data_IF_041424982414
#
_entry.id   IF_041424982414
#
_cell.length_a   1.000
_cell.length_b   1.000
_cell.length_c   1.000
_cell.angle_alpha   90.00
_cell.angle_beta   90.00
_cell.angle_gamma   90.00
#
_symmetry.space_group_name_H-M   'P 1'
#
loop_
_entity.id
_entity.type
_entity.pdbx_description
1 polymer ?
#
# COMPACT_ATOMS: atom_id res chain seq x y z
N UNK A 1 -17.10 1.74 9.32
CA UNK A 1 -16.45 3.11 9.53
C UNK A 1 -14.58 3.84 9.60
N UNK A 2 -14.06 4.11 9.13
CA UNK A 2 -12.45 4.11 9.59
C UNK A 2 -12.41 4.92 10.86
N UNK A 3 -11.55 4.67 11.82
CA UNK A 3 -11.00 5.47 13.02
C UNK A 3 -9.39 5.67 12.48
N UNK A 4 -8.72 6.91 13.03
CA UNK A 4 -7.48 6.47 12.98
C UNK A 4 -6.40 6.17 13.72
N UNK A 5 -5.36 5.61 13.73
CA UNK A 5 -4.51 4.38 14.34
C UNK A 5 -3.14 5.03 14.31
N UNK A 6 -2.93 4.88 15.38
CA UNK A 6 -1.04 4.80 15.93
C UNK A 6 -0.54 3.06 15.83
N UNK A 7 -0.19 2.50 15.34
CA UNK A 7 0.51 1.39 15.60
C UNK A 7 1.90 1.66 15.67
N UNK A 8 2.34 0.76 17.09
CA UNK A 8 3.98 0.84 16.96
C UNK A 8 4.27 -0.75 17.24
N UNK A 9 5.26 -1.23 16.52
CA UNK A 9 5.73 -2.76 16.47
C UNK A 9 6.91 -2.57 15.99
N UNK A 10 8.15 -3.65 16.12
CA UNK A 10 9.21 -3.77 15.60
C UNK A 10 9.36 -4.41 14.50
N UNK A 11 10.63 -4.15 13.48
CA UNK A 11 10.53 -4.48 11.93
C UNK A 11 10.24 -6.45 12.27
N UNK A 12 9.62 -6.71 11.17
CA UNK A 12 9.18 -8.31 10.97
C UNK A 12 8.00 -8.66 11.59
N UNK A 13 7.48 -7.93 11.80
CA UNK A 13 6.04 -8.40 13.23
C UNK A 13 5.14 -7.73 12.52
N UNK A 14 4.71 -7.89 11.25
CA UNK A 14 3.58 -7.53 10.12
C UNK A 14 2.92 -6.36 9.75
N UNK A 15 3.52 -5.18 10.28
CA UNK A 15 2.89 -4.00 10.51
C UNK A 15 2.86 -3.70 8.64
N UNK A 16 3.49 -3.91 7.80
CA UNK A 16 3.00 -3.72 6.49
C UNK A 16 1.98 -4.49 6.17
N UNK A 17 1.28 -6.04 6.70
CA UNK A 17 -0.08 -6.65 6.41
C UNK A 17 -1.14 -5.73 7.21
N UNK A 18 -0.68 -5.70 8.58
CA UNK A 18 -1.78 -4.65 9.50
C UNK A 18 -2.55 -3.36 8.46
N UNK A 19 -1.85 -2.91 8.26
CA UNK A 19 -2.64 -1.77 7.41
C UNK A 19 -2.97 -1.88 5.92
N UNK A 20 -2.35 -2.84 4.99
CA UNK A 20 -2.37 -2.89 3.33
C UNK A 20 -3.57 -3.70 3.65
N UNK A 21 -3.76 -5.02 4.13
CA UNK A 21 -5.10 -6.01 4.30
C UNK A 21 -6.23 -5.43 4.21
N UNK A 22 -6.44 -4.49 5.37
CA UNK A 22 -7.73 -3.75 5.76
C UNK A 22 -7.97 -3.02 4.44
N UNK A 23 -7.27 -2.24 4.19
CA UNK A 23 -7.00 -0.91 3.15
C UNK A 23 -7.55 -1.67 1.63
N UNK A 24 -6.85 -3.16 1.49
CA UNK A 24 -7.32 -3.62 0.48
C UNK A 24 -8.61 -4.03 0.61
N UNK A 25 -9.53 -4.64 0.98
CA UNK A 25 -10.48 -5.03 1.42
C UNK A 25 -11.73 -4.00 1.39
N UNK A 26 -10.99 -2.74 1.89
CA UNK A 26 -12.09 -1.54 1.91
C UNK A 26 -12.18 -1.33 0.23
N UNK A 27 -11.11 -1.19 -0.19
CA UNK A 27 -10.96 -0.79 -1.39
C UNK A 27 -11.45 -1.22 -2.51
N UNK A 28 -11.72 -2.89 -2.10
CA UNK A 28 -12.41 -3.85 -3.20
C UNK A 28 -13.43 -3.68 -3.37
N UNK A 29 -14.82 -3.27 -2.18
CA UNK A 29 -16.10 -2.81 -2.49
C UNK A 29 -16.41 -1.61 -2.93
N UNK A 30 -15.27 -0.73 -3.38
CA UNK A 30 -15.85 0.69 -3.90
C UNK A 30 -15.34 0.40 -5.24
N UNK A 31 -15.96 1.96 -5.99
CA UNK A 31 -15.48 1.56 -7.60
C UNK A 31 -14.09 2.23 -7.50
N UNK A 32 -13.26 2.58 -8.37
CA UNK A 32 -12.38 2.90 -9.19
C UNK A 32 -12.73 4.31 -9.74
N UNK A 33 -12.13 5.30 -9.93
CA UNK A 33 -12.20 6.15 -10.71
C UNK A 33 -10.82 6.56 -12.09
N UNK A 34 -10.94 7.14 -13.10
CA UNK A 34 -9.80 7.24 -13.51
C UNK A 34 -8.89 8.53 -12.76
N UNK A 35 -7.63 8.42 -13.10
CA UNK A 35 -6.85 9.64 -12.61
C UNK A 35 -7.33 9.98 -10.86
N UNK A 36 -7.93 8.93 -10.33
CA UNK A 36 -8.04 9.35 -8.86
C UNK A 36 -7.76 7.94 -7.65
N UNK A 37 -6.60 8.13 -7.29
CA UNK A 37 -5.90 7.25 -6.41
C UNK A 37 -6.86 7.49 -5.15
N UNK A 38 -6.97 5.87 -4.31
CA UNK A 38 -7.65 5.74 -3.88
C UNK A 38 -7.39 5.49 -2.47
N UNK A 39 -5.96 6.04 -2.18
CA UNK A 39 -5.10 5.56 -1.00
C UNK A 39 -3.40 6.20 -1.36
N UNK A 40 -3.04 6.32 -0.46
CA UNK A 40 -1.26 6.99 -0.47
C UNK A 40 -0.47 6.06 0.95
N UNK A 41 0.42 5.28 1.06
CA UNK A 41 1.24 4.89 1.37
C UNK A 41 2.95 6.02 1.33
N UNK A 42 2.99 6.63 2.86
CA UNK A 42 4.01 7.28 2.49
C UNK A 42 5.28 6.48 3.64
N UNK A 43 6.43 6.61 2.69
CA UNK A 43 7.32 5.61 3.54
C UNK A 43 8.94 6.23 3.65
N UNK A 44 9.64 6.25 4.49
CA UNK A 44 10.88 7.50 4.58
C UNK A 44 11.82 7.03 3.79
N UNK A 45 11.60 5.75 3.04
CA UNK A 45 12.74 5.60 2.48
C UNK A 45 12.72 5.06 1.04
N UNK A 46 13.64 4.65 0.19
CA UNK A 46 13.17 4.22 -1.37
C UNK A 46 13.19 2.47 -1.05
N UNK A 47 13.64 1.61 -0.63
CA UNK A 47 13.77 0.49 0.06
C UNK A 47 12.52 0.31 0.76
N UNK A 48 12.39 1.20 1.58
CA UNK A 48 10.87 0.45 2.22
C UNK A 48 10.14 0.50 1.87
N UNK A 49 9.62 1.71 0.49
CA UNK A 49 8.56 1.92 -0.72
C UNK A 49 8.45 0.67 -1.03
N UNK A 50 9.82 0.27 -1.39
CA UNK A 50 9.66 -0.97 -2.56
C UNK A 50 9.43 -2.06 -1.82
N UNK A 51 9.64 -2.28 -0.45
CA UNK A 51 9.28 -3.35 0.20
C UNK A 51 7.74 -3.45 0.30
N UNK A 52 7.41 -2.87 0.55
CA UNK A 52 5.92 -2.17 0.97
C UNK A 52 4.91 -2.38 -0.78
N UNK A 53 5.51 -2.02 -1.37
CA UNK A 53 5.15 -2.23 -2.41
C UNK A 53 4.77 -4.07 -3.32
N UNK A 54 6.01 -4.39 -3.49
CA UNK A 54 6.45 -6.26 -3.08
C UNK A 54 5.12 -6.71 -2.20
N UNK A 55 5.13 -6.35 -1.03
CA UNK A 55 4.21 -6.94 -0.18
C UNK A 55 2.51 -6.48 -0.56
N UNK A 56 2.22 -5.41 -1.12
CA UNK A 56 1.14 -4.93 -1.66
C UNK A 56 0.77 -5.88 -2.69
N UNK A 57 2.02 -6.18 -3.63
CA UNK A 57 1.46 -7.09 -4.76
C UNK A 57 1.33 -8.46 -4.41
N UNK A 58 1.57 -9.22 -3.57
CA UNK A 58 1.62 -9.86 -3.01
C UNK A 58 -0.01 -10.30 -2.41
N UNK A 59 -0.50 -9.27 -1.55
CA UNK A 59 -1.62 -9.17 -0.88
C UNK A 59 -2.53 -9.18 -1.57
N UNK A 60 -2.62 -8.58 -2.91
CA UNK A 60 -3.26 -7.65 -3.33
C UNK A 60 -3.84 -9.06 -4.84
N UNK A 61 -3.66 -10.33 -4.80
CA UNK A 61 -3.09 -10.85 -5.84
C UNK A 61 -4.86 -11.45 -6.83
N UNK A 62 -5.76 -11.46 -5.47
CA UNK A 62 -7.10 -11.70 -5.73
C UNK A 62 -8.01 -11.06 -6.39
N UNK A 63 -7.21 -9.61 -6.35
CA UNK A 63 -8.31 -8.32 -6.12
C UNK A 63 -7.71 -7.74 -7.39
N UNK A 64 -8.74 -7.27 -8.22
CA UNK A 64 -8.66 -5.94 -9.60
C UNK A 64 -8.14 -4.68 -9.36
N UNK A 65 -6.87 -4.51 -8.66
CA UNK A 65 -6.23 -3.31 -7.99
C UNK A 65 -4.85 -2.76 -8.66
N UNK A 66 -4.84 -1.37 -9.00
CA UNK A 66 -3.53 -0.75 -9.43
C UNK A 66 -3.04 -0.21 -8.38
N UNK A 67 -1.41 -0.80 -8.73
CA UNK A 67 -0.58 0.49 -7.84
C UNK A 67 0.69 0.97 -8.18
N UNK A 68 1.14 2.69 -8.36
CA UNK A 68 2.24 3.32 -8.57
C UNK A 68 3.13 2.86 -7.48
N UNK A 69 3.89 2.52 -7.63
CA UNK A 69 5.84 3.35 -6.53
C UNK A 69 6.43 4.57 -7.74
N UNK A 70 5.92 5.42 -6.21
CA UNK A 70 7.00 6.79 -7.00
C UNK A 70 7.85 6.67 -5.62
N UNK A 71 9.15 6.54 -6.37
CA UNK A 71 10.37 6.55 -5.45
C UNK A 71 11.30 7.52 -6.51
N UNK A 72 12.14 8.42 -5.87
CA UNK A 72 13.31 9.51 -6.65
C UNK A 72 14.33 8.26 -6.99
N UNK A 73 15.24 8.93 -8.05
CA UNK A 73 16.22 8.53 -8.65
C UNK A 73 16.22 6.53 -9.35
N UNK A 74 14.75 6.75 -10.10
CA UNK A 74 14.79 5.29 -10.66
C UNK A 74 14.38 5.58 -11.94
N UNK A 75 15.18 5.77 -12.97
CA UNK A 75 14.49 6.12 -14.12
C UNK A 75 13.70 4.97 -14.83
N UNK A 76 12.58 5.95 -15.11
CA UNK A 76 11.81 5.01 -16.45
C UNK A 76 11.72 5.12 -17.35
N UNK A 77 13.14 4.36 -18.06
CA UNK A 77 12.98 4.50 -19.22
C UNK A 77 12.73 2.81 -20.09
#
# INVERSE_FOLDING_TARGET
>A
MGRDILGSAQTGTGKTASFTLPMIDILASGRAKARMPRSLILAPTRELAAQVSESFKKFSVNHKMSMALLIGGVSFF
#
